data_IF_811450724737
#
_entry.id   IF_811450724737
#
_cell.length_a   1.000
_cell.length_b   1.000
_cell.length_c   1.000
_cell.angle_alpha   90.00
_cell.angle_beta   90.00
_cell.angle_gamma   90.00
#
_symmetry.space_group_name_H-M   'P 1'
#
loop_
_entity.id
_entity.type
_entity.pdbx_description
1 polymer ?
2 polymer ?
3 non-polymer ?
4 non-polymer ?
5 non-polymer ?
6 non-polymer ?
7 non-polymer ?
8 non-polymer ?
9 water ?
#
# COMPACT_ATOMS: atom_id res chain seq x y z
N UNK A 1 15.94 0.02 -13.17
CA UNK A 1 14.85 1.04 -13.14
C UNK A 1 14.40 1.36 -11.73
N UNK A 2 13.30 2.09 -11.60
CA UNK A 2 12.83 2.52 -10.29
C UNK A 2 12.53 1.36 -9.34
N UNK A 3 11.98 0.27 -9.87
CA UNK A 3 11.63 -0.87 -9.01
C UNK A 3 12.92 -1.49 -8.46
N UNK A 4 13.90 -1.69 -9.33
CA UNK A 4 15.19 -2.21 -8.90
C UNK A 4 15.89 -1.31 -7.88
N UNK A 5 15.83 0.00 -8.11
CA UNK A 5 16.48 0.96 -7.23
C UNK A 5 15.78 1.22 -5.91
N UNK A 6 14.45 1.15 -5.90
CA UNK A 6 13.70 1.66 -4.77
C UNK A 6 12.83 0.64 -4.05
N UNK A 7 12.83 -0.61 -4.50
CA UNK A 7 11.99 -1.62 -3.84
C UNK A 7 12.75 -2.61 -2.96
N UNK A 8 14.07 -2.46 -2.91
CA UNK A 8 14.91 -3.31 -2.06
C UNK A 8 15.64 -2.46 -1.03
N UNK A 9 15.79 -1.18 -1.34
CA UNK A 9 16.28 -0.16 -0.41
C UNK A 9 15.39 1.07 -0.56
N UNK A 10 15.10 1.74 0.56
CA UNK A 10 14.26 2.93 0.54
C UNK A 10 14.96 4.04 -0.23
N UNK A 11 14.23 4.63 -1.18
CA UNK A 11 14.71 5.81 -1.89
C UNK A 11 14.38 7.07 -1.14
N UNK A 12 15.37 7.95 -1.03
CA UNK A 12 15.19 9.27 -0.44
C UNK A 12 14.39 10.15 -1.39
N UNK A 13 13.96 11.31 -0.92
CA UNK A 13 13.29 12.26 -1.80
C UNK A 13 14.15 12.62 -3.01
N UNK A 14 15.45 12.83 -2.80
CA UNK A 14 16.37 13.11 -3.91
C UNK A 14 16.43 11.96 -4.93
N UNK A 15 16.49 10.74 -4.43
CA UNK A 15 16.49 9.59 -5.33
C UNK A 15 15.18 9.47 -6.09
N UNK A 16 14.07 9.70 -5.41
CA UNK A 16 12.79 9.70 -6.10
C UNK A 16 12.71 10.79 -7.16
N UNK A 17 13.30 11.96 -6.87
CA UNK A 17 13.32 13.09 -7.79
C UNK A 17 13.95 12.73 -9.12
N UNK A 18 14.85 11.75 -9.11
CA UNK A 18 15.45 11.27 -10.33
C UNK A 18 14.43 10.94 -11.41
N UNK A 19 13.25 10.48 -10.99
CA UNK A 19 12.26 9.95 -11.94
C UNK A 19 11.24 10.98 -12.40
N UNK A 20 11.37 12.20 -11.89
CA UNK A 20 10.52 13.31 -12.32
C UNK A 20 10.90 13.71 -13.73
N UNK A 21 9.96 14.32 -14.45
CA UNK A 21 10.28 14.86 -15.77
C UNK A 21 11.26 16.03 -15.66
N UNK B 1 5.73 -10.08 -9.81
CA UNK B 1 6.03 -10.29 -8.36
C UNK B 1 5.23 -9.32 -7.52
N UNK B 2 4.37 -9.84 -6.64
CA UNK B 2 3.44 -9.00 -5.88
C UNK B 2 4.13 -7.97 -5.00
N UNK B 3 5.22 -8.34 -4.32
CA UNK B 3 5.95 -7.35 -3.52
C UNK B 3 6.31 -6.14 -4.36
N UNK B 4 6.78 -6.37 -5.58
CA UNK B 4 7.16 -5.26 -6.45
C UNK B 4 5.95 -4.47 -6.92
N UNK B 5 4.86 -5.19 -7.15
CA UNK B 5 3.62 -4.56 -7.57
C UNK B 5 3.11 -3.61 -6.47
N UNK B 6 3.12 -4.06 -5.22
CA UNK B 6 2.71 -3.18 -4.12
C UNK B 6 3.67 -2.03 -3.93
N UNK B 7 4.96 -2.31 -4.04
CA UNK B 7 5.97 -1.26 -3.94
C UNK B 7 5.71 -0.18 -4.98
N UNK B 8 5.45 -0.60 -6.22
CA UNK B 8 5.20 0.33 -7.32
C UNK B 8 4.04 1.26 -7.05
N UNK B 9 3.00 0.73 -6.41
CA UNK B 9 1.84 1.55 -6.10
C UNK B 9 2.27 2.71 -5.19
N UNK B 10 3.09 2.41 -4.19
CA UNK B 10 3.58 3.46 -3.31
C UNK B 10 4.57 4.38 -4.02
N UNK B 11 5.38 3.84 -4.92
CA UNK B 11 6.32 4.67 -5.66
C UNK B 11 5.61 5.72 -6.48
N UNK B 12 4.53 5.35 -7.15
CA UNK B 12 3.84 6.32 -7.98
C UNK B 12 3.21 7.43 -7.15
N UNK B 13 2.68 7.09 -5.98
CA UNK B 13 2.21 8.14 -5.08
C UNK B 13 3.33 9.06 -4.61
N UNK B 14 4.47 8.48 -4.29
CA UNK B 14 5.61 9.30 -3.88
C UNK B 14 6.07 10.22 -5.01
N UNK B 15 6.14 9.70 -6.23
CA UNK B 15 6.54 10.52 -7.39
C UNK B 15 5.53 11.64 -7.62
N UNK B 16 4.25 11.33 -7.47
CA UNK B 16 3.24 12.35 -7.62
C UNK B 16 3.54 13.52 -6.71
N UNK B 17 3.84 13.22 -5.45
CA UNK B 17 4.13 14.26 -4.45
C UNK B 17 5.44 14.98 -4.71
N UNK B 18 6.51 14.22 -4.91
CA UNK B 18 7.84 14.79 -5.08
C UNK B 18 7.94 15.63 -6.34
N UNK B 19 7.34 15.17 -7.43
CA UNK B 19 7.55 15.80 -8.74
C UNK B 19 6.68 17.01 -8.98
N UNK B 20 5.56 17.11 -8.28
CA UNK B 20 4.69 18.28 -8.39
C UNK B 20 4.35 18.58 -9.84
N UNK B 21 4.45 19.86 -10.21
CA UNK B 21 4.07 20.30 -11.55
C UNK B 21 4.94 19.75 -12.68
N UNK B 22 6.11 19.21 -12.34
CA UNK B 22 6.98 18.57 -13.34
C UNK B 22 6.35 17.30 -13.90
N UNK B 23 5.59 16.60 -13.07
CA UNK B 23 5.09 15.28 -13.45
C UNK B 23 6.22 14.28 -13.56
N UNK B 24 5.90 13.11 -14.10
CA UNK B 24 6.85 12.01 -14.13
C UNK B 24 6.46 10.96 -15.13
N UNK B 25 7.43 10.13 -15.47
CA UNK B 25 7.21 8.99 -16.31
C UNK B 25 7.41 7.79 -15.40
N UNK B 26 6.43 6.90 -15.37
CA UNK B 26 6.61 5.68 -14.62
C UNK B 26 6.80 4.52 -15.56
N UNK B 27 7.93 3.85 -15.41
CA UNK B 27 8.12 2.56 -16.05
C UNK B 27 8.73 1.52 -15.10
N UNK B 28 8.13 0.32 -15.05
CA UNK B 28 8.81 -0.78 -14.39
C UNK B 28 9.87 -1.40 -15.30
N UNK C 1 8.72 0.68 18.68
CA UNK C 1 7.66 1.58 18.14
C UNK C 1 6.55 0.82 17.43
N UNK C 2 5.66 1.57 16.79
CA UNK C 2 4.50 0.99 16.11
C UNK C 2 4.89 0.08 14.94
N UNK C 3 5.95 0.44 14.23
CA UNK C 3 6.42 -0.36 13.09
C UNK C 3 6.86 -1.74 13.57
N UNK C 4 7.64 -1.76 14.64
CA UNK C 4 8.08 -3.03 15.23
C UNK C 4 6.89 -3.85 15.73
N UNK C 5 5.92 -3.19 16.36
CA UNK C 5 4.76 -3.88 16.92
C UNK C 5 3.80 -4.38 15.85
N UNK C 6 3.70 -3.66 14.74
CA UNK C 6 2.55 -3.84 13.86
C UNK C 6 2.85 -4.25 12.43
N UNK C 7 4.11 -4.46 12.08
CA UNK C 7 4.42 -4.71 10.67
C UNK C 7 4.70 -6.17 10.31
N UNK C 8 4.52 -7.05 11.28
CA UNK C 8 4.64 -8.48 11.05
C UNK C 8 3.31 -9.14 11.40
N UNK C 9 2.84 -8.89 12.61
CA UNK C 9 1.54 -9.37 13.06
C UNK C 9 0.54 -8.21 13.06
N UNK C 10 -0.67 -8.46 12.55
CA UNK C 10 -1.68 -7.40 12.38
C UNK C 10 -2.08 -6.82 13.74
N UNK C 11 -2.01 -5.50 13.86
CA UNK C 11 -2.52 -4.80 15.02
C UNK C 11 -4.01 -4.54 14.86
N UNK C 12 -4.76 -4.83 15.92
CA UNK C 12 -6.20 -4.59 15.95
C UNK C 12 -6.45 -3.09 16.05
N UNK C 13 -7.69 -2.68 15.82
CA UNK C 13 -8.06 -1.28 15.98
C UNK C 13 -7.76 -0.81 17.41
N UNK C 14 -8.08 -1.66 18.38
CA UNK C 14 -7.76 -1.41 19.78
C UNK C 14 -6.28 -1.11 20.00
N UNK C 15 -5.42 -1.92 19.39
CA UNK C 15 -3.97 -1.74 19.52
C UNK C 15 -3.52 -0.42 18.88
N UNK C 16 -4.09 -0.11 17.72
CA UNK C 16 -3.74 1.13 17.03
C UNK C 16 -4.13 2.37 17.83
N UNK C 17 -5.27 2.27 18.53
CA UNK C 17 -5.79 3.37 19.36
C UNK C 17 -4.78 3.87 20.39
N UNK C 18 -3.88 2.98 20.82
CA UNK C 18 -2.82 3.34 21.76
C UNK C 18 -1.90 4.44 21.24
N UNK C 19 -1.87 4.63 19.92
CA UNK C 19 -0.99 5.63 19.33
C UNK C 19 -1.70 6.95 19.04
N UNK C 20 -3.00 7.02 19.33
CA UNK C 20 -3.74 8.27 19.20
C UNK C 20 -3.31 9.27 20.27
N UNK C 21 -3.47 10.55 19.96
CA UNK C 21 -3.29 11.63 20.92
C UNK C 21 -4.39 11.60 21.98
N UNK D 1 14.03 -3.01 4.52
CA UNK D 1 13.57 -1.76 5.10
C UNK D 1 12.44 -1.15 4.27
N UNK D 2 12.36 -1.55 3.01
CA UNK D 2 11.23 -1.19 2.16
C UNK D 2 9.90 -1.78 2.63
N UNK D 3 9.86 -3.05 3.00
CA UNK D 3 8.66 -3.60 3.58
C UNK D 3 8.13 -2.80 4.78
N UNK D 4 9.02 -2.39 5.67
CA UNK D 4 8.60 -1.58 6.81
C UNK D 4 8.10 -0.22 6.35
N UNK D 5 8.75 0.33 5.33
CA UNK D 5 8.35 1.61 4.75
C UNK D 5 6.93 1.54 4.20
N UNK D 6 6.62 0.46 3.49
CA UNK D 6 5.27 0.29 2.94
C UNK D 6 4.26 0.07 4.05
N UNK D 7 4.61 -0.75 5.02
CA UNK D 7 3.74 -0.99 6.15
C UNK D 7 3.40 0.34 6.86
N UNK D 8 4.42 1.17 7.08
CA UNK D 8 4.23 2.44 7.77
C UNK D 8 3.19 3.31 7.10
N UNK D 9 3.20 3.31 5.77
CA UNK D 9 2.24 4.10 5.02
C UNK D 9 0.82 3.66 5.35
N UNK D 10 0.60 2.35 5.41
CA UNK D 10 -0.70 1.84 5.80
C UNK D 10 -1.03 2.13 7.26
N UNK D 11 -0.02 2.05 8.12
CA UNK D 11 -0.22 2.36 9.54
C UNK D 11 -0.69 3.78 9.75
N UNK D 12 -0.07 4.73 9.06
CA UNK D 12 -0.50 6.13 9.25
C UNK D 12 -1.91 6.36 8.74
N UNK D 13 -2.30 5.68 7.65
CA UNK D 13 -3.68 5.81 7.18
C UNK D 13 -4.65 5.19 8.19
N UNK D 14 -4.26 4.06 8.78
CA UNK D 14 -5.14 3.42 9.77
C UNK D 14 -5.27 4.31 11.00
N UNK D 15 -4.16 4.89 11.45
CA UNK D 15 -4.19 5.79 12.60
C UNK D 15 -5.05 7.00 12.32
N UNK D 16 -4.95 7.53 11.10
CA UNK D 16 -5.79 8.66 10.71
C UNK D 16 -7.25 8.33 10.95
N UNK D 17 -7.66 7.15 10.49
CA UNK D 17 -9.05 6.76 10.56
C UNK D 17 -9.48 6.37 11.97
N UNK D 18 -8.63 5.62 12.67
CA UNK D 18 -8.93 5.19 14.04
C UNK D 18 -8.99 6.38 15.00
N UNK D 19 -8.04 7.30 14.86
CA UNK D 19 -7.87 8.36 15.85
C UNK D 19 -8.79 9.55 15.63
N UNK D 20 -9.25 9.71 14.39
CA UNK D 20 -10.20 10.78 14.06
C UNK D 20 -9.75 12.13 14.58
N UNK D 21 -10.68 12.80 15.28
CA UNK D 21 -10.48 14.16 15.82
C UNK D 21 -9.25 14.35 16.69
N UNK D 22 -8.84 13.29 17.37
CA UNK D 22 -7.74 13.36 18.32
C UNK D 22 -6.41 13.49 17.60
N UNK D 23 -6.35 12.94 16.39
CA UNK D 23 -5.08 12.82 15.69
C UNK D 23 -4.17 11.81 16.35
N UNK D 24 -2.92 11.80 15.92
CA UNK D 24 -2.00 10.79 16.40
C UNK D 24 -0.57 11.26 16.31
N UNK D 25 0.31 10.49 16.93
CA UNK D 25 1.71 10.76 16.91
C UNK D 25 2.35 9.61 16.15
N UNK D 26 3.08 9.93 15.08
CA UNK D 26 3.88 8.93 14.39
C UNK D 26 5.33 9.22 14.66
N UNK D 27 5.93 8.36 15.49
CA UNK D 27 7.30 8.56 15.92
C UNK D 27 8.10 7.30 15.66
N UNK D 28 8.78 7.25 14.50
CA UNK D 28 9.64 6.12 14.14
C UNK D 28 11.07 6.36 14.60
N UNK E 1 -8.77 -18.88 -3.18
CA UNK E 1 -9.50 -17.62 -3.48
C UNK E 1 -8.59 -16.48 -3.89
N UNK E 2 -9.11 -15.25 -3.79
CA UNK E 2 -8.40 -14.05 -4.27
C UNK E 2 -7.01 -13.85 -3.66
N UNK E 3 -6.85 -14.14 -2.37
CA UNK E 3 -5.54 -14.01 -1.72
C UNK E 3 -4.57 -15.04 -2.30
N UNK E 4 -4.99 -16.30 -2.39
CA UNK E 4 -4.13 -17.35 -2.94
C UNK E 4 -3.76 -17.08 -4.39
N UNK E 5 -4.71 -16.56 -5.16
CA UNK E 5 -4.48 -16.31 -6.58
C UNK E 5 -3.70 -15.02 -6.83
N UNK E 6 -3.97 -13.99 -6.03
CA UNK E 6 -3.51 -12.64 -6.37
C UNK E 6 -2.54 -12.02 -5.39
N UNK E 7 -2.29 -12.66 -4.25
CA UNK E 7 -1.28 -12.10 -3.35
C UNK E 7 0.03 -12.83 -3.54
N UNK E 8 -0.04 -13.92 -4.31
CA UNK E 8 1.09 -14.82 -4.58
C UNK E 8 1.68 -14.64 -5.99
N UNK E 9 0.94 -13.95 -6.86
CA UNK E 9 1.37 -13.58 -8.21
C UNK E 9 0.46 -12.43 -8.65
N UNK E 10 0.95 -11.53 -9.51
CA UNK E 10 0.20 -10.31 -9.87
C UNK E 10 -1.01 -10.65 -10.71
N UNK E 11 -2.17 -10.18 -10.27
CA UNK E 11 -3.39 -10.24 -11.05
C UNK E 11 -3.65 -8.91 -11.71
N UNK E 12 -3.85 -8.94 -13.02
CA UNK E 12 -4.21 -7.73 -13.75
C UNK E 12 -5.63 -7.31 -13.41
N UNK E 13 -5.99 -6.09 -13.81
CA UNK E 13 -7.36 -5.63 -13.64
C UNK E 13 -8.34 -6.54 -14.36
N UNK E 14 -7.93 -7.04 -15.53
CA UNK E 14 -8.76 -7.96 -16.30
C UNK E 14 -9.03 -9.21 -15.46
N UNK E 15 -7.97 -9.78 -14.89
CA UNK E 15 -8.11 -10.96 -14.05
C UNK E 15 -8.97 -10.68 -12.81
N UNK E 16 -8.80 -9.49 -12.23
CA UNK E 16 -9.55 -9.13 -11.03
C UNK E 16 -11.04 -8.92 -11.26
N UNK E 17 -11.42 -8.64 -12.50
CA UNK E 17 -12.83 -8.48 -12.86
C UNK E 17 -13.63 -9.74 -12.55
N UNK E 18 -12.95 -10.88 -12.55
CA UNK E 18 -13.56 -12.17 -12.22
C UNK E 18 -14.08 -12.24 -10.78
N UNK E 19 -13.59 -11.33 -9.94
CA UNK E 19 -14.02 -11.26 -8.54
C UNK E 19 -15.10 -10.20 -8.28
N UNK E 20 -15.58 -9.55 -9.34
CA UNK E 20 -16.68 -8.60 -9.23
C UNK E 20 -18.01 -9.32 -9.08
N UNK E 21 -19.03 -8.55 -8.72
CA UNK E 21 -20.41 -9.04 -8.72
C UNK E 21 -20.93 -9.17 -10.15
N UNK F 1 -1.39 -12.16 9.47
CA UNK F 1 -0.32 -11.87 8.53
C UNK F 1 -0.45 -10.45 7.97
N UNK F 2 0.55 -9.62 8.25
CA UNK F 2 0.59 -8.27 7.70
C UNK F 2 0.73 -8.27 6.18
N UNK F 3 1.49 -9.19 5.61
CA UNK F 3 1.61 -9.22 4.15
C UNK F 3 0.26 -9.36 3.47
N UNK F 4 -0.57 -10.28 3.95
CA UNK F 4 -1.92 -10.45 3.41
C UNK F 4 -2.75 -9.21 3.67
N UNK F 5 -2.60 -8.63 4.86
CA UNK F 5 -3.35 -7.43 5.21
C UNK F 5 -3.06 -6.31 4.20
N UNK F 6 -1.80 -6.11 3.87
CA UNK F 6 -1.42 -5.03 2.94
C UNK F 6 -1.83 -5.36 1.52
N UNK F 7 -1.65 -6.61 1.12
CA UNK F 7 -2.12 -7.07 -0.18
C UNK F 7 -3.61 -6.80 -0.34
N UNK F 8 -4.41 -7.21 0.65
CA UNK F 8 -5.86 -7.02 0.58
C UNK F 8 -6.27 -5.56 0.45
N UNK F 9 -5.55 -4.65 1.10
CA UNK F 9 -5.84 -3.22 0.98
C UNK F 9 -5.76 -2.79 -0.48
N UNK F 10 -4.71 -3.24 -1.16
CA UNK F 10 -4.54 -2.90 -2.57
C UNK F 10 -5.55 -3.65 -3.44
N UNK F 11 -5.90 -4.88 -3.08
CA UNK F 11 -6.89 -5.62 -3.84
C UNK F 11 -8.22 -4.89 -3.83
N UNK F 12 -8.63 -4.39 -2.67
CA UNK F 12 -9.93 -3.69 -2.55
C UNK F 12 -9.97 -2.45 -3.44
N UNK F 13 -8.85 -1.74 -3.47
CA UNK F 13 -8.72 -0.54 -4.29
C UNK F 13 -8.86 -0.91 -5.78
N UNK F 14 -8.20 -1.99 -6.19
CA UNK F 14 -8.29 -2.45 -7.58
C UNK F 14 -9.71 -2.89 -7.94
N UNK F 15 -10.36 -3.61 -7.03
CA UNK F 15 -11.73 -4.06 -7.24
C UNK F 15 -12.67 -2.87 -7.35
N UNK F 16 -12.47 -1.88 -6.49
CA UNK F 16 -13.28 -0.68 -6.58
C UNK F 16 -13.15 -0.04 -7.96
N UNK F 17 -11.93 0.02 -8.48
CA UNK F 17 -11.68 0.62 -9.79
C UNK F 17 -12.30 -0.18 -10.92
N UNK F 18 -12.08 -1.49 -10.93
CA UNK F 18 -12.50 -2.28 -12.10
C UNK F 18 -13.96 -2.70 -12.09
N UNK F 19 -14.56 -2.79 -10.92
CA UNK F 19 -15.87 -3.37 -10.79
C UNK F 19 -16.96 -2.34 -11.13
N UNK F 20 -16.58 -1.10 -11.22
CA UNK F 20 -17.51 -0.09 -11.63
C UNK F 20 -18.75 -0.14 -10.79
N UNK F 21 -19.91 -0.04 -11.44
CA UNK F 21 -21.12 0.19 -10.73
C UNK F 21 -21.65 -1.08 -10.13
N UNK F 22 -21.31 -2.23 -10.72
CA UNK F 22 -21.61 -3.57 -10.21
C UNK F 22 -21.10 -3.96 -8.81
N UNK F 23 -19.99 -3.36 -8.42
CA UNK F 23 -19.38 -3.61 -7.15
C UNK F 23 -18.79 -4.98 -6.92
N UNK F 24 -18.54 -5.25 -5.66
CA UNK F 24 -17.79 -6.45 -5.28
C UNK F 24 -18.01 -6.82 -3.81
N UNK F 25 -17.68 -8.05 -3.45
CA UNK F 25 -17.62 -8.49 -2.07
C UNK F 25 -16.17 -8.68 -1.75
N UNK F 26 -15.77 -8.25 -0.58
CA UNK F 26 -14.51 -8.72 -0.04
C UNK F 26 -14.75 -9.50 1.22
N UNK F 27 -14.20 -10.71 1.26
CA UNK F 27 -14.66 -11.73 2.19
C UNK F 27 -13.51 -12.28 3.03
N UNK F 28 -12.50 -12.82 2.35
CA UNK F 28 -11.42 -13.54 3.02
C UNK F 28 -11.53 -13.45 4.54
X LIG G 1 14.34 12.80 -14.35
X LIG H 1 10.51 3.60 -1.77
X LIG H 1 10.22 4.89 -1.35
X LIG H 1 8.89 5.32 -1.31
X LIG H 1 7.87 4.43 -1.68
X LIG H 1 8.18 3.15 -2.10
X LIG H 1 9.50 2.71 -2.14
X LIG H 1 11.83 3.23 -1.80
X LIG H 1 8.60 6.57 -0.90
X LIG I 1 18.93 2.98 -3.07
X LIG I 1 19.88 3.44 -2.45
X LIG I 1 17.68 3.22 -2.69
X LIG I 1 19.11 2.21 -4.15
X LIG J 1 0.70 -0.81 0.28
X LIG K 1 1.99 -2.45 0.59
X LIG L 1 -1.13 -3.23 10.73
X LIG L 1 -2.46 -2.85 10.79
X LIG L 1 -2.98 -1.98 9.83
X LIG L 1 -2.13 -1.50 8.83
X LIG L 1 -0.80 -1.89 8.77
X LIG L 1 -0.27 -2.77 9.74
X LIG L 1 -0.68 -4.08 11.70
X LIG L 1 -4.29 -1.60 9.88
X LIG M 1 0.60 -7.41 17.66
X LIG M 1 -0.16 -7.92 18.46
X LIG M 1 0.27 -7.29 16.37
X LIG M 1 1.80 -6.94 18.03
X LIG N 1 13.08 -4.97 5.15
X LIG N 1 12.80 -3.85 5.55
X LIG N 1 11.76 -3.56 5.82
X LIG O 1 -2.62 -7.98 -6.98
X LIG O 1 -3.08 -6.96 -7.80
X LIG O 1 -3.42 -5.74 -7.23
X LIG O 1 -3.33 -5.55 -5.87
X LIG O 1 -2.87 -6.58 -5.04
X LIG O 1 -2.52 -7.81 -5.61
X LIG O 1 -2.29 -9.18 -7.55
X LIG O 1 -3.84 -4.73 -8.03
X LIG P 1 -2.10 -15.02 -11.72
X LIG P 1 -1.78 -14.88 -12.89
X LIG P 1 -2.83 -16.06 -11.32
X LIG P 1 -1.74 -14.13 -10.80
X LIG Q 1 -16.43 2.47 -9.88
X LIG Q 1 -17.43 2.99 -10.38
X LIG Q 1 -15.29 2.35 -10.55
X LIG Q 1 -16.47 2.02 -8.63
X LIG R 1 -2.68 -11.89 11.52
X LIG R 1 -1.62 -11.76 10.94
X LIG R 1 -0.69 -11.26 11.37
#
# INVERSE_FOLDING_TARGET
GIVEQCCTSICSLYQLENYCN
FVNQHLCGSHLVEALYLVCGERGFFYTPKT
GIVEQCCTSICSLYQLENYCN
FVNQHLCGSHLVEALYLVCGERGFFYTPKT
GIVEQCCTSICSLYQLENYCN
FVNQHLCGSHLVEALYLVCGERGFFYTPKT
NA NA
RCO C1 C2 C3 C4 C5 C6 O1 O3
URE C O N1 N2
ZN ZN
CL CL
RCO C1 C2 C3 C4 C5 C6 O1 O3
URE C O N1 N2
ARF N C O
RCO C1 C2 C3 C4 C5 C6 O1 O3
URE C O N1 N2
URE C O N1 N2
ARF N C O
#
